data_IF_192817017550
#
_entry.id   IF_192817017550
#
_cell.length_a   1.000
_cell.length_b   1.000
_cell.length_c   1.000
_cell.angle_alpha   90.00
_cell.angle_beta   90.00
_cell.angle_gamma   90.00
#
_symmetry.space_group_name_H-M   'P 1'
#
loop_
_entity.id
_entity.type
_entity.pdbx_description
1 polymer ?
#
# COMPACT_ATOMS: atom_id res chain seq x y z
N UNK A 1 32.62 -15.21 -12.64
CA UNK A 1 32.86 -15.29 -11.15
C UNK A 1 32.21 -14.25 -10.33
N UNK A 2 31.57 -13.63 -10.04
CA UNK A 2 30.93 -12.68 -9.04
C UNK A 2 30.15 -13.40 -7.97
N UNK A 3 30.97 -13.76 -7.10
CA UNK A 3 30.11 -14.19 -5.57
C UNK A 3 28.82 -13.46 -5.27
N UNK A 4 27.68 -13.64 -5.82
CA UNK A 4 26.55 -12.91 -5.02
C UNK A 4 27.15 -13.38 -3.17
N UNK A 5 27.67 -12.54 -2.17
CA UNK A 5 27.78 -12.86 -0.96
C UNK A 5 26.03 -13.04 -0.31
N UNK A 6 25.68 -14.07 0.62
CA UNK A 6 24.59 -14.31 1.00
C UNK A 6 24.88 -13.94 2.26
N UNK A 7 24.94 -12.61 1.91
CA UNK A 7 24.49 -11.42 3.15
C UNK A 7 22.87 -12.23 4.29
N UNK A 8 23.24 -13.18 5.27
CA UNK A 8 22.20 -13.36 5.83
C UNK A 8 21.82 -12.62 6.68
N UNK A 9 21.53 -10.96 6.29
CA UNK A 9 20.63 -10.13 7.62
C UNK A 9 19.55 -10.62 8.20
N UNK A 10 19.53 -10.65 9.25
CA UNK A 10 18.06 -11.21 9.47
C UNK A 10 17.29 -10.29 9.66
N UNK A 11 16.31 -10.32 8.93
CA UNK A 11 15.29 -9.84 8.37
C UNK A 11 14.55 -8.70 9.39
N UNK A 12 14.33 -7.55 9.48
CA UNK A 12 13.65 -6.76 10.12
C UNK A 12 12.57 -6.85 10.44
N UNK A 13 12.28 -6.98 11.64
CA UNK A 13 10.89 -7.01 12.23
C UNK A 13 10.42 -5.94 13.34
N UNK A 14 9.13 -5.59 12.96
CA UNK A 14 7.98 -4.18 13.31
C UNK A 14 8.42 -5.10 15.09
N UNK A 15 8.89 -4.21 16.03
CA UNK A 15 8.61 -4.47 17.67
C UNK A 15 7.81 -4.51 18.21
N UNK A 16 6.46 -3.77 17.81
CA UNK A 16 5.27 -3.55 18.28
C UNK A 16 4.28 -3.71 17.09
N UNK A 17 3.11 -3.85 17.38
CA UNK A 17 1.89 -3.70 16.48
C UNK A 17 1.15 -2.27 16.65
N UNK A 18 1.68 -1.46 17.67
CA UNK A 18 0.94 -0.48 17.91
C UNK A 18 2.48 1.25 17.12
N UNK A 19 3.43 0.26 16.87
CA UNK A 19 4.63 1.35 16.13
C UNK A 19 4.48 0.89 14.55
N UNK A 20 4.03 -0.99 14.03
CA UNK A 20 3.39 -0.59 13.09
C UNK A 20 2.19 -0.03 13.00
N UNK A 21 1.02 0.25 13.46
CA UNK A 21 -0.05 0.76 13.30
C UNK A 21 0.23 2.13 12.70
N UNK A 22 1.15 3.09 13.93
CA UNK A 22 1.35 4.51 14.00
C UNK A 22 1.90 4.75 12.61
N UNK A 23 3.03 3.55 12.31
CA UNK A 23 3.60 3.92 10.99
C UNK A 23 3.04 3.89 9.50
N UNK A 24 1.85 2.73 9.58
CA UNK A 24 1.27 2.95 8.19
C UNK A 24 0.04 4.08 8.37
N UNK A 25 -0.60 4.36 9.80
CA UNK A 25 -1.14 5.60 9.67
C UNK A 25 -0.75 6.93 9.44
N UNK A 26 0.28 7.29 9.57
CA UNK A 26 1.32 8.42 9.68
C UNK A 26 1.68 8.43 7.78
N UNK A 27 1.97 7.30 7.24
CA UNK A 27 2.10 7.13 5.82
C UNK A 27 0.88 7.35 4.81
N UNK A 28 -0.24 7.00 5.49
CA UNK A 28 -1.76 7.29 5.02
C UNK A 28 -2.31 8.64 5.01
N UNK A 29 -2.15 9.24 6.30
CA UNK A 29 -2.81 10.60 6.51
C UNK A 29 -1.45 11.64 6.39
N UNK A 30 -1.75 12.21 5.57
CA UNK A 30 -1.08 13.40 4.50
C UNK A 30 -1.48 15.14 4.55
N UNK A 31 -0.57 15.88 3.81
CA UNK A 31 -0.80 17.16 3.24
C UNK A 31 -2.33 17.12 2.30
N UNK A 32 -2.45 16.11 2.07
CA UNK A 32 -3.63 15.60 1.26
C UNK A 32 -4.92 15.51 1.80
N UNK A 33 -5.33 14.73 2.86
CA UNK A 33 -5.95 14.61 3.84
C UNK A 33 -6.20 16.73 4.39
N UNK A 34 -5.12 17.15 4.48
CA UNK A 34 -5.46 18.87 4.84
C UNK A 34 -5.69 19.57 4.04
N UNK A 35 -5.19 19.62 2.69
CA UNK A 35 -5.58 20.68 1.83
C UNK A 35 -6.74 20.55 0.27
N UNK A 36 -6.37 19.27 0.42
CA UNK A 36 -7.25 18.33 -0.81
C UNK A 36 -8.57 18.29 -0.15
N UNK A 37 -8.78 17.68 0.30
CA UNK A 37 -10.16 16.83 1.12
C UNK A 37 -11.24 18.65 1.45
N UNK A 38 -10.42 19.61 2.22
CA UNK A 38 -11.51 20.97 2.16
C UNK A 38 -12.10 21.01 1.20
N UNK A 39 -11.07 21.60 -0.05
CA UNK A 39 -10.95 22.31 -1.22
C UNK A 39 -12.27 21.38 -1.86
N UNK A 40 -11.97 20.09 -1.73
CA UNK A 40 -12.88 19.19 -2.78
C UNK A 40 -14.49 19.27 -2.17
N UNK A 41 -14.25 18.93 -0.64
CA UNK A 41 -15.59 19.29 0.22
C UNK A 41 -16.62 20.57 -0.22
N UNK A 42 -15.52 21.44 -0.29
CA UNK A 42 -16.33 22.96 -0.60
C UNK A 42 -17.12 23.15 -1.82
N UNK A 43 -16.23 22.30 -2.62
CA UNK A 43 -16.59 22.67 -3.98
C UNK A 43 -17.60 21.63 -4.26
N UNK A 44 -17.61 20.53 -3.78
CA UNK A 44 -18.57 19.86 -4.10
C UNK A 44 -20.14 19.51 -3.22
N UNK A 45 -20.22 20.77 -2.71
CA UNK A 45 -21.91 20.71 -1.58
C UNK A 45 -21.25 20.39 -0.37
N UNK A 46 -20.12 19.96 0.15
CA UNK A 46 -20.04 19.93 1.77
C UNK A 46 -20.41 18.42 1.92
N UNK A 47 -21.92 18.69 2.32
CA UNK A 47 -22.71 17.16 2.93
C UNK A 47 -22.75 16.13 2.24
N UNK A 48 -23.10 16.68 0.86
CA UNK A 48 -23.35 15.28 -0.10
C UNK A 48 -21.86 14.75 -0.67
N UNK A 49 -20.97 15.51 -0.50
CA UNK A 49 -19.62 15.21 -0.93
C UNK A 49 -19.31 14.57 0.11
N UNK A 50 -19.69 14.53 1.35
CA UNK A 50 -19.55 13.61 2.30
C UNK A 50 -20.05 12.34 2.26
N UNK A 51 -20.96 12.17 1.58
CA UNK A 51 -21.90 10.91 1.69
C UNK A 51 -20.90 9.86 0.62
N UNK A 52 -21.22 10.48 -0.89
CA UNK A 52 -20.43 9.93 -1.42
C UNK A 52 -18.96 9.54 -1.47
N UNK A 53 -18.22 10.45 -0.32
CA UNK A 53 -16.78 9.85 -0.06
C UNK A 53 -16.70 8.69 0.78
N UNK A 54 -18.05 8.53 1.79
CA UNK A 54 -17.84 7.39 2.97
C UNK A 54 -18.50 5.98 1.86
N UNK A 55 -19.30 5.99 1.31
CA UNK A 55 -19.57 5.04 0.28
C UNK A 55 -18.27 4.45 -0.34
N UNK A 56 -17.55 5.39 -1.08
CA UNK A 56 -16.83 4.88 -1.84
C UNK A 56 -15.95 4.68 -1.47
N UNK A 57 -15.75 5.23 0.16
CA UNK A 57 -14.22 4.36 0.97
C UNK A 57 -14.53 2.95 1.74
N UNK A 58 -16.10 2.99 1.79
CA UNK A 58 -16.42 1.54 2.04
C UNK A 58 -16.08 0.54 1.13
N UNK A 59 -16.60 0.81 -0.04
CA UNK A 59 -17.06 0.23 -1.55
C UNK A 59 -15.94 -0.29 -2.21
N UNK A 60 -14.52 0.62 -2.02
CA UNK A 60 -12.96 0.68 -2.56
C UNK A 60 -12.00 0.76 -1.92
N UNK A 61 -11.93 1.73 -0.87
CA UNK A 61 -10.85 1.93 -0.31
C UNK A 61 -10.60 0.77 0.94
N UNK A 62 -11.74 0.30 1.61
CA UNK A 62 -11.57 -0.73 2.56
C UNK A 62 -11.27 -1.68 2.02
N UNK A 63 -11.68 -2.91 0.57
CA UNK A 63 -11.39 -3.98 0.07
C UNK A 63 -9.75 -3.57 -0.69
N UNK A 64 -9.57 -2.68 -1.29
CA UNK A 64 -8.18 -2.26 -1.56
C UNK A 64 -7.14 -2.13 -0.64
N UNK A 65 -7.40 -1.17 0.20
CA UNK A 65 -6.44 -1.57 1.77
C UNK A 65 -6.28 -3.05 2.18
N UNK A 66 -7.52 -3.98 2.26
CA UNK A 66 -7.07 -5.33 2.71
C UNK A 66 -6.43 -6.19 1.36
N UNK A 67 -6.49 -5.98 0.52
CA UNK A 67 -6.00 -6.44 -0.64
C UNK A 67 -4.88 -6.38 -0.87
N UNK A 68 -4.22 -4.72 -0.42
CA UNK A 68 -2.84 -4.52 -0.27
C UNK A 68 -1.93 -4.81 0.53
N UNK A 69 -2.55 -5.23 1.82
CA UNK A 69 -2.10 -5.22 3.03
C UNK A 69 -1.97 -6.92 3.00
N UNK A 70 -2.79 -7.68 2.50
CA UNK A 70 -2.76 -9.01 2.59
C UNK A 70 -1.68 -9.51 1.36
N UNK A 71 -1.60 -9.21 0.45
CA UNK A 71 -0.61 -9.27 -0.68
C UNK A 71 0.66 -8.94 -0.18
N UNK A 72 1.06 -7.72 0.32
CA UNK A 72 2.42 -6.94 1.01
C UNK A 72 3.09 -8.35 2.04
N UNK A 73 2.23 -8.85 2.62
CA UNK A 73 2.32 -9.93 4.10
C UNK A 73 2.50 -11.25 3.35
N UNK A 74 1.76 -11.32 2.51
CA UNK A 74 2.20 -13.13 2.01
C UNK A 74 3.79 -12.77 1.13
N UNK A 75 3.73 -12.17 0.49
CA UNK A 75 4.98 -11.57 -0.90
C UNK A 75 6.18 -11.47 0.16
N UNK A 76 6.05 -10.68 1.55
CA UNK A 76 6.81 -10.53 2.66
C UNK A 76 7.38 -11.55 3.23
N UNK A 77 6.26 -12.56 3.29
CA UNK A 77 7.28 -13.73 4.07
C UNK A 77 7.82 -14.64 3.17
N UNK A 78 7.68 -14.35 1.58
CA UNK A 78 8.88 -14.80 0.89
C UNK A 78 10.20 -14.23 0.61
N UNK A 79 10.31 -13.19 1.28
CA UNK A 79 11.56 -12.21 0.90
C UNK A 79 11.16 -11.36 -0.12
N UNK A 80 9.86 -11.12 -0.76
CA UNK A 80 9.42 -10.34 -2.06
C UNK A 80 8.98 -8.79 -0.76
N UNK A 81 9.51 -7.81 -1.04
CA UNK A 81 9.20 -6.40 -0.41
C UNK A 81 9.58 -4.83 -1.51
N UNK A 82 9.24 -5.04 -2.65
CA UNK A 82 9.14 -4.43 -3.75
C UNK A 82 8.06 -4.54 -4.43
N UNK A 83 7.30 -3.73 -5.27
CA UNK A 83 6.09 -3.94 -6.38
C UNK A 83 6.17 -4.72 -7.03
N UNK A 84 7.02 -4.85 -7.57
CA UNK A 84 7.54 -5.84 -8.75
C UNK A 84 8.24 -7.33 -8.71
N UNK A 85 8.44 -7.07 -7.31
CA UNK A 85 8.72 -8.70 -6.77
C UNK A 85 7.34 -9.18 -5.81
N UNK A 86 6.24 -8.50 -5.81
CA UNK A 86 5.09 -8.80 -5.35
C UNK A 86 3.90 -9.50 -6.43
N UNK A 87 4.03 -8.50 -7.49
CA UNK A 87 4.03 -9.34 -9.16
C UNK A 87 4.41 -10.33 -9.60
N UNK A 88 5.62 -10.10 -9.62
CA UNK A 88 6.32 -11.76 -9.91
C UNK A 88 5.74 -12.93 -9.04
N UNK A 89 5.70 -12.63 -7.92
CA UNK A 89 4.85 -13.82 -6.47
C UNK A 89 3.43 -14.08 -7.27
N UNK A 90 2.42 -13.26 -7.91
CA UNK A 90 1.17 -13.62 -8.09
C UNK A 90 1.04 -13.74 -9.33
N UNK A 91 2.23 -13.00 -10.33
CA UNK A 91 1.86 -13.52 -11.84
C UNK A 91 3.19 -14.49 -12.18
N UNK A 92 2.80 -15.24 -13.19
CA UNK A 92 3.74 -16.41 -13.63
C UNK A 92 4.33 -15.74 -15.06
N UNK A 93 3.89 -14.68 -15.25
CA UNK A 93 3.60 -14.11 -17.06
C UNK A 93 4.63 -12.79 -16.50
N UNK A 94 5.53 -13.01 -17.87
CA UNK A 94 6.16 -11.74 -17.76
C UNK A 94 5.80 -10.09 -17.71
N UNK A 95 4.88 -10.35 -18.06
CA UNK A 95 3.91 -8.79 -18.30
C UNK A 95 3.46 -8.51 -16.48
N UNK A 96 3.85 -9.73 -15.41
CA UNK A 96 3.42 -8.78 -14.17
C UNK A 96 4.47 -7.90 -13.51
N UNK A 97 5.68 -7.74 -14.39
CA UNK A 97 6.76 -7.44 -14.06
C UNK A 97 6.27 -5.44 -14.16
N UNK A 98 6.07 -5.32 -15.64
CA UNK A 98 5.92 -4.33 -16.33
C UNK A 98 4.60 -3.50 -15.17
N UNK A 99 3.44 -4.13 -15.13
CA UNK A 99 2.65 -4.09 -14.03
C UNK A 99 3.21 -2.68 -12.73
N UNK A 100 4.14 -4.24 -12.26
CA UNK A 100 4.26 -3.51 -10.65
C UNK A 100 5.45 -2.39 -11.12
N UNK A 101 5.84 -2.05 -12.34
CA UNK A 101 7.11 -0.82 -12.65
C UNK A 101 5.89 0.07 -12.61
N UNK A 102 5.19 0.36 -13.18
CA UNK A 102 3.91 1.20 -13.67
C UNK A 102 3.05 1.73 -12.43
N UNK A 103 2.78 0.47 -11.20
CA UNK A 103 2.55 1.21 -10.43
C UNK A 103 3.30 1.44 -8.88
N UNK A 104 4.96 2.12 -9.68
CA UNK A 104 5.71 3.06 -8.52
C UNK A 104 5.77 3.87 -8.66
#
# INVERSE_FOLDING_TARGET
MAASSSDSRPREKWSSRLGVILAVSGSAVGLGNFLRFPGQAAQYGGGAFMIAYFISFLLIGLPICWAEWGMGRAAGQKGYNSCPGIFNYIGRHPAAKYAGVIGV
#
